data_IF_081464323864
#
_entry.id   IF_081464323864
#
_cell.length_a   1.000
_cell.length_b   1.000
_cell.length_c   1.000
_cell.angle_alpha   90.00
_cell.angle_beta   90.00
_cell.angle_gamma   90.00
#
_symmetry.space_group_name_H-M   'P 1'
#
loop_
_entity.id
_entity.type
_entity.pdbx_description
1 polymer ?
#
# COMPACT_ATOMS: atom_id res chain seq x y z
N UNK A 1 22.83 -15.01 14.06
CA UNK A 1 21.89 -14.62 13.16
C UNK A 1 21.38 -13.19 13.39
N UNK A 2 21.91 -12.43 13.55
CA UNK A 2 21.75 -10.85 13.69
C UNK A 2 22.21 -10.20 12.23
N UNK A 3 22.98 -10.40 11.35
CA UNK A 3 22.59 -9.87 9.74
C UNK A 3 22.03 -10.39 8.76
N UNK A 4 21.13 -11.81 9.25
CA UNK A 4 20.02 -11.82 7.81
C UNK A 4 18.94 -10.67 8.39
N UNK A 5 18.34 -10.93 9.81
CA UNK A 5 17.31 -9.66 10.36
C UNK A 5 17.53 -8.57 9.93
N UNK A 6 18.93 -7.78 10.04
CA UNK A 6 19.23 -6.44 9.50
C UNK A 6 18.82 -6.44 7.93
N UNK A 7 19.42 -7.12 7.01
CA UNK A 7 19.11 -6.93 5.67
C UNK A 7 17.38 -7.16 5.74
N UNK A 8 16.78 -7.96 6.43
CA UNK A 8 15.55 -8.51 5.86
C UNK A 8 14.86 -7.07 6.51
N UNK A 9 14.77 -6.07 7.65
CA UNK A 9 14.68 -5.11 8.19
C UNK A 9 15.14 -3.74 7.18
N UNK A 10 15.99 -4.31 6.40
CA UNK A 10 16.51 -2.67 5.46
C UNK A 10 15.14 -3.22 4.14
N UNK A 11 15.09 -4.37 3.82
CA UNK A 11 14.18 -4.67 2.63
C UNK A 11 12.88 -4.49 3.11
N UNK A 12 12.87 -4.97 4.22
CA UNK A 12 11.17 -4.55 4.80
C UNK A 12 10.84 -3.14 4.29
N UNK A 13 11.08 -2.03 5.27
CA UNK A 13 11.52 -0.65 5.22
C UNK A 13 11.58 -0.29 3.76
N UNK A 14 12.36 -0.62 2.57
CA UNK A 14 12.26 0.03 1.01
C UNK A 14 10.85 -0.93 0.39
N UNK A 15 10.33 -2.08 0.78
CA UNK A 15 9.15 -2.43 0.47
C UNK A 15 7.85 -1.57 0.70
N UNK A 16 8.36 -0.79 2.17
CA UNK A 16 7.28 0.24 2.44
C UNK A 16 7.23 1.91 1.94
N UNK A 17 7.91 1.92 1.22
CA UNK A 17 8.09 3.12 0.44
C UNK A 17 7.63 2.60 -1.03
N UNK A 18 8.34 1.64 -1.85
CA UNK A 18 7.94 1.25 -3.18
C UNK A 18 6.13 1.02 -3.26
N UNK A 19 5.96 0.16 -2.14
CA UNK A 19 4.40 -0.38 -2.24
C UNK A 19 3.62 0.98 -2.47
N UNK A 20 3.52 2.21 -1.86
CA UNK A 20 3.48 3.63 -1.78
C UNK A 20 3.07 4.33 -3.29
N UNK A 21 4.73 3.84 -3.91
CA UNK A 21 5.02 4.87 -5.37
C UNK A 21 3.79 3.76 -6.31
N UNK A 22 3.61 2.53 -6.21
CA UNK A 22 2.46 2.02 -6.79
C UNK A 22 1.02 2.33 -6.75
N UNK A 23 0.95 2.50 -5.65
CA UNK A 23 -0.68 3.16 -5.05
C UNK A 23 -1.18 4.58 -5.83
N UNK A 24 0.24 5.36 -5.79
CA UNK A 24 0.17 6.39 -6.15
C UNK A 24 0.14 6.38 -7.72
N UNK A 25 0.56 5.27 -8.21
CA UNK A 25 0.37 5.22 -9.89
C UNK A 25 -0.95 4.76 -10.46
N UNK A 26 -1.74 4.08 -9.46
CA UNK A 26 -3.04 3.43 -9.51
C UNK A 26 -3.87 4.65 -9.28
N UNK A 27 -3.49 5.52 -8.21
CA UNK A 27 -4.48 6.82 -7.53
C UNK A 27 -4.67 7.90 -9.38
N UNK A 28 -3.29 7.77 -9.73
CA UNK A 28 -3.36 9.43 -10.53
C UNK A 28 -4.35 8.56 -11.94
N UNK A 29 -4.01 7.02 -12.19
CA UNK A 29 -4.26 6.62 -13.78
C UNK A 29 -6.38 6.30 -13.58
N UNK A 30 -6.58 6.21 -11.87
CA UNK A 30 -8.08 5.83 -11.46
C UNK A 30 -8.73 7.76 -12.09
N UNK A 31 -7.95 8.58 -11.48
CA UNK A 31 -8.47 9.83 -11.39
C UNK A 31 -8.89 10.34 -12.69
N UNK A 32 -6.95 10.11 -13.73
CA UNK A 32 -7.36 10.56 -15.12
C UNK A 32 -8.27 9.75 -16.00
N UNK A 33 -8.73 8.78 -15.95
CA UNK A 33 -9.41 7.85 -16.35
C UNK A 33 -11.24 8.27 -16.08
N UNK A 34 -11.07 8.66 -15.04
CA UNK A 34 -12.14 8.77 -14.52
C UNK A 34 -12.77 10.37 -15.11
N UNK A 35 -12.33 11.38 -15.21
CA UNK A 35 -12.23 12.53 -15.67
C UNK A 35 -12.69 12.07 -17.17
N UNK A 36 -11.64 11.51 -17.82
CA UNK A 36 -11.91 10.97 -19.05
C UNK A 36 -13.64 10.59 -19.76
N UNK A 37 -13.54 9.66 -18.83
CA UNK A 37 -14.31 8.73 -19.24
C UNK A 37 -16.01 9.44 -19.00
N UNK A 38 -16.91 9.17 -19.76
CA UNK A 38 -18.43 9.69 -19.90
C UNK A 38 -19.28 8.40 -19.18
N UNK A 39 -20.32 8.41 -18.33
CA UNK A 39 -21.34 7.71 -18.79
C UNK A 39 -22.51 8.39 -17.98
N UNK A 40 -23.65 8.17 -18.39
CA UNK A 40 -24.96 8.90 -17.32
C UNK A 40 -24.89 10.29 -17.99
N UNK A 41 -24.60 10.73 -19.09
CA UNK A 41 -24.20 12.09 -19.04
C UNK A 41 -22.83 12.83 -18.78
N UNK A 42 -22.67 12.55 -17.95
CA UNK A 42 -21.18 12.98 -17.11
C UNK A 42 -20.14 12.61 -17.20
N UNK A 43 -18.70 12.98 -16.68
CA UNK A 43 -17.64 12.28 -16.30
C UNK A 43 -18.08 11.29 -15.38
N UNK A 44 -17.28 10.19 -15.25
CA UNK A 44 -17.38 9.26 -13.62
C UNK A 44 -16.82 9.84 -12.56
N UNK A 45 -16.04 11.25 -12.88
CA UNK A 45 -15.19 11.40 -11.65
C UNK A 45 -16.48 12.70 -11.08
N UNK A 46 -17.50 12.62 -11.43
CA UNK A 46 -18.72 13.53 -11.35
C UNK A 46 -19.40 13.06 -10.17
N UNK A 47 -19.35 11.50 -10.39
CA UNK A 47 -20.20 10.99 -9.07
C UNK A 47 -19.17 10.91 -7.56
N UNK A 48 -20.43 10.88 -6.83
CA UNK A 48 -20.08 10.89 -5.48
C UNK A 48 -18.98 9.94 -4.96
N UNK A 49 -19.48 8.37 -5.18
CA UNK A 49 -19.11 7.01 -5.06
C UNK A 49 -17.49 6.92 -5.36
N UNK A 50 -17.32 7.87 -6.59
CA UNK A 50 -15.84 8.02 -7.55
C UNK A 50 -14.92 8.94 -6.83
N UNK A 51 -15.76 10.13 -5.98
CA UNK A 51 -14.74 11.22 -5.71
C UNK A 51 -14.50 10.59 -4.05
N UNK A 52 -15.74 9.54 -3.13
CA UNK A 52 -15.00 9.41 -2.39
C UNK A 52 -13.86 8.19 -2.54
N UNK A 53 -14.29 7.55 -3.53
CA UNK A 53 -12.65 6.17 -3.37
C UNK A 53 -11.40 7.20 -4.03
N UNK A 54 -11.63 8.35 -4.25
CA UNK A 54 -10.50 9.23 -4.89
C UNK A 54 -9.77 9.32 -3.48
N UNK A 55 -10.75 10.61 -2.83
CA UNK A 55 -10.44 10.83 -1.24
C UNK A 55 -9.56 9.83 -0.39
N UNK A 56 -10.22 8.40 -0.44
CA UNK A 56 -9.79 7.61 0.55
C UNK A 56 -8.81 6.99 0.31
N UNK A 57 -8.53 6.93 -1.26
CA UNK A 57 -6.66 6.69 -1.71
C UNK A 57 -5.96 7.56 -1.58
N UNK A 58 -6.04 9.20 -1.48
CA UNK A 58 -5.32 9.76 -1.30
C UNK A 58 -4.65 10.15 0.29
N UNK A 59 -6.01 9.78 0.96
CA UNK A 59 -5.61 9.74 2.27
C UNK A 59 -4.83 8.54 2.65
N UNK A 60 -4.99 7.59 2.37
CA UNK A 60 -3.58 6.37 2.66
C UNK A 60 -2.89 6.16 2.20
N UNK A 61 -2.70 6.92 0.77
CA UNK A 61 -1.14 7.19 0.44
C UNK A 61 -0.19 8.41 1.14
N UNK A 62 -0.86 9.36 1.63
CA UNK A 62 -0.21 10.48 2.38
C UNK A 62 -0.17 9.77 3.86
N UNK A 63 -1.26 8.72 4.53
CA UNK A 63 -0.53 8.32 5.45
C UNK A 63 0.24 7.50 5.83
N UNK A 64 0.78 6.59 4.74
CA UNK A 64 1.57 5.69 4.70
C UNK A 64 2.97 6.34 4.43
N UNK A 65 2.99 7.48 3.28
CA UNK A 65 4.05 8.28 3.26
C UNK A 65 5.12 8.66 4.55
N UNK A 66 3.57 9.56 5.59
CA UNK A 66 4.22 9.85 6.55
C UNK A 66 4.40 9.03 7.71
N UNK A 67 4.20 8.08 7.58
CA UNK A 67 4.35 6.64 9.05
C UNK A 67 6.05 6.24 8.35
N UNK A 68 6.04 5.95 6.92
CA UNK A 68 7.49 5.79 6.23
C UNK A 68 8.37 6.48 6.75
N UNK A 69 8.52 7.89 6.23
CA UNK A 69 9.27 9.15 6.53
C UNK A 69 9.59 8.95 8.27
N UNK A 70 8.68 8.75 9.07
CA UNK A 70 8.72 9.13 10.42
C UNK A 70 10.05 7.88 10.97
N UNK A 71 9.60 6.61 10.13
CA UNK A 71 10.59 5.39 10.56
C UNK A 71 11.64 5.79 10.00
N UNK A 72 11.73 5.93 8.92
CA UNK A 72 12.95 6.78 8.42
C UNK A 72 13.93 7.42 9.16
N UNK A 73 13.29 8.51 9.81
CA UNK A 73 14.17 9.17 10.54
C UNK A 73 14.23 8.88 11.93
N UNK A 74 13.30 7.74 12.46
CA UNK A 74 13.66 7.20 13.89
C UNK A 74 15.39 5.98 13.69
N UNK A 75 15.67 5.66 12.12
CA UNK A 75 16.46 5.00 11.77
C UNK A 75 17.92 5.66 11.56
N UNK A 76 17.74 7.16 10.96
CA UNK A 76 18.91 7.52 10.94
C UNK A 76 19.18 8.78 12.75
N UNK A 77 18.50 8.48 13.41
CA UNK A 77 18.40 8.28 15.09
C UNK A 77 18.94 7.43 15.36
N UNK A 78 18.91 5.94 15.44
CA UNK A 78 19.44 4.92 15.92
C UNK A 78 18.06 4.89 17.12
N UNK A 79 17.14 5.11 16.82
CA UNK A 79 16.11 4.81 17.61
C UNK A 79 14.78 4.34 17.52
N UNK A 80 15.58 3.52 16.05
CA UNK A 80 13.93 2.38 15.25
C UNK A 80 13.66 0.91 16.22
N UNK A 81 12.94 0.20 15.95
CA UNK A 81 12.98 -0.61 16.85
C UNK A 81 11.77 -1.87 15.59
N UNK A 82 12.33 -3.27 15.70
CA UNK A 82 12.08 -3.62 14.22
C UNK A 82 10.35 -4.02 14.41
N UNK A 83 9.72 -3.85 14.89
CA UNK A 83 8.15 -4.13 15.42
C UNK A 83 7.98 -2.91 14.59
N UNK A 84 8.12 -1.46 14.39
CA UNK A 84 7.46 -0.65 13.98
C UNK A 84 8.04 -0.57 12.32
N UNK A 85 8.52 -1.47 11.81
CA UNK A 85 8.95 -1.52 10.03
C UNK A 85 8.01 -2.80 10.10
N UNK A 86 8.04 -3.52 10.77
CA UNK A 86 6.56 -4.70 10.38
C UNK A 86 5.32 -3.84 10.46
N UNK A 87 5.17 -2.59 11.11
CA UNK A 87 3.76 -1.65 10.98
C UNK A 87 3.49 -1.20 10.34
N UNK A 88 4.70 -0.94 9.68
CA UNK A 88 4.58 0.50 8.20
C UNK A 88 4.68 -0.57 6.93
N UNK A 89 5.23 -2.05 7.17
CA UNK A 89 5.27 -3.00 5.80
C UNK A 89 3.81 -3.36 5.73
N UNK A 90 3.09 -3.82 6.82
CA UNK A 90 1.86 -4.23 7.22
C UNK A 90 0.97 -3.66 6.19
N UNK A 91 0.95 -1.98 6.75
CA UNK A 91 -0.24 -0.95 6.56
C UNK A 91 0.07 -0.71 4.89
N UNK A 92 1.21 -0.66 4.58
CA UNK A 92 0.85 0.03 3.58
C UNK A 92 1.52 -1.13 2.05
N UNK A 93 1.59 -1.91 2.42
CA UNK A 93 1.39 -3.28 1.57
C UNK A 93 -0.01 -3.19 1.52
N UNK A 94 -1.00 -3.78 2.59
CA UNK A 94 -2.90 -3.96 2.49
C UNK A 94 -2.93 -2.55 1.62
N UNK A 95 -2.95 -1.21 2.05
CA UNK A 95 -3.41 -0.12 1.64
C UNK A 95 -3.12 0.38 -0.20
N UNK A 96 -1.94 -0.21 0.15
CA UNK A 96 -1.62 -0.22 -1.80
C UNK A 96 -1.82 -1.13 -2.51
N UNK A 97 -2.50 -2.52 -1.68
CA UNK A 97 -3.23 -3.43 -2.59
C UNK A 97 -4.46 -3.01 -2.77
N UNK A 98 -5.20 -2.13 -1.98
CA UNK A 98 -6.43 -1.80 -1.32
C UNK A 98 -7.02 -0.64 -2.99
N UNK A 99 -5.84 -0.10 -2.90
CA UNK A 99 -6.05 0.99 -3.99
C UNK A 99 -5.84 0.61 -5.28
N UNK A 100 -4.98 -0.36 -5.50
CA UNK A 100 -4.83 -1.08 -6.63
C UNK A 100 -6.36 -1.46 -7.50
N UNK A 101 -6.72 -2.76 -6.51
CA UNK A 101 -8.48 -3.14 -6.72
C UNK A 101 -8.82 -2.16 -6.94
N UNK A 102 -9.00 -0.64 -6.15
CA UNK A 102 -10.06 0.14 -6.36
C UNK A 102 -10.05 0.87 -7.68
N UNK A 103 -8.57 0.91 -7.94
CA UNK A 103 -8.34 1.58 -8.92
C UNK A 103 -8.72 1.08 -10.53
N UNK A 104 -8.36 -0.37 -10.39
CA UNK A 104 -8.81 -1.33 -11.08
C UNK A 104 -10.55 -1.37 -11.38
N UNK A 105 -11.41 -1.81 -10.13
CA UNK A 105 -13.10 -1.61 -10.12
C UNK A 105 -13.06 -0.36 -11.10
N UNK A 106 -12.51 0.91 -10.68
CA UNK A 106 -13.15 1.89 -10.66
C UNK A 106 -12.76 2.19 -12.57
N UNK A 107 -12.08 1.38 -13.78
CA UNK A 107 -11.50 1.31 -14.88
C UNK A 107 -12.98 0.47 -15.82
N UNK A 108 -13.65 -0.27 -14.60
CA UNK A 108 -14.48 -1.28 -15.25
C UNK A 108 -13.46 -2.24 -16.17
N UNK A 109 -14.73 -2.49 -17.17
CA UNK A 109 -13.52 -3.48 -18.27
C UNK A 109 -12.75 -3.15 -18.58
N UNK A 110 -11.81 -2.02 -18.63
CA UNK A 110 -10.78 -1.81 -18.95
C UNK A 110 -9.52 -2.13 -17.80
N UNK A 111 -10.27 -1.76 -16.55
CA UNK A 111 -9.43 -2.19 -15.63
C UNK A 111 -8.52 -3.76 -15.61
N UNK A 112 -8.82 -4.56 -16.64
CA UNK A 112 -8.91 -5.82 -16.46
C UNK A 112 -7.86 -6.31 -17.67
N UNK A 113 -7.71 -5.27 -18.88
CA UNK A 113 -6.36 -5.20 -19.43
C UNK A 113 -5.40 -4.62 -19.17
N UNK A 114 -3.83 -4.99 -19.60
CA UNK A 114 -2.68 -4.30 -19.32
C UNK A 114 -2.23 -2.66 -19.91
N UNK A 115 -2.95 -2.60 -20.76
CA UNK A 115 -2.68 -1.12 -21.33
C UNK A 115 -2.91 0.10 -20.30
N UNK A 116 -3.87 -0.07 -19.22
CA UNK A 116 -3.79 0.48 -18.03
C UNK A 116 -3.01 0.13 -16.90
N UNK A 117 -2.25 -0.92 -16.92
CA UNK A 117 -1.07 -0.92 -16.30
C UNK A 117 -1.95 -1.39 -14.81
N UNK A 118 -3.21 -0.77 -13.98
CA UNK A 118 -3.94 -1.49 -12.92
C UNK A 118 -4.02 -2.71 -12.11
N UNK A 119 -3.97 -3.05 -13.50
CA UNK A 119 -4.14 -4.82 -13.16
C UNK A 119 -2.85 -5.37 -13.23
N UNK A 120 -2.09 -5.19 -14.01
CA UNK A 120 -0.36 -5.46 -12.95
C UNK A 120 -0.17 -4.87 -11.80
N UNK A 121 -0.05 -3.58 -11.47
CA UNK A 121 0.42 -3.43 -10.15
C UNK A 121 -0.53 -3.81 -9.29
N UNK A 122 -2.03 -4.33 -9.31
CA UNK A 122 -2.95 -5.38 -8.64
C UNK A 122 -2.35 -6.80 -8.22
N UNK A 123 -1.54 -7.47 -9.46
CA UNK A 123 -0.94 -8.24 -9.20
C UNK A 123 0.24 -8.70 -8.66
N UNK A 124 1.32 -8.12 -8.82
CA UNK A 124 2.19 -7.81 -8.14
C UNK A 124 2.06 -7.26 -6.60
N UNK A 125 1.58 -6.63 -6.28
CA UNK A 125 1.09 -6.14 -4.81
C UNK A 125 0.34 -7.22 -4.15
N UNK A 126 -0.24 -8.07 -4.67
CA UNK A 126 -0.60 -9.62 -3.88
C UNK A 126 1.06 -10.29 -3.74
N UNK A 127 1.84 -10.33 -4.47
CA UNK A 127 2.95 -10.54 -4.29
C UNK A 127 3.60 -10.23 -3.20
N UNK A 128 3.83 -9.10 -3.40
CA UNK A 128 4.49 -8.00 -2.63
C UNK A 128 3.77 -7.58 -0.98
N UNK A 129 2.26 -8.21 -1.03
CA UNK A 129 1.74 -8.39 0.08
C UNK A 129 1.99 -9.55 1.06
N UNK A 130 2.63 -10.61 0.51
CA UNK A 130 2.77 -11.98 0.31
C UNK A 130 4.42 -12.09 1.29
N UNK A 131 5.08 -11.51 0.47
CA UNK A 131 6.39 -12.05 0.56
C UNK A 131 7.26 -11.02 1.77
N UNK A 132 8.38 -11.32 2.16
CA UNK A 132 9.10 -10.90 3.00
C UNK A 132 8.12 -10.76 4.58
N UNK A 133 7.20 -11.60 4.76
CA UNK A 133 6.17 -11.64 5.79
C UNK A 133 5.50 -11.53 5.20
N UNK A 134 4.04 -12.33 5.58
CA UNK A 134 2.72 -12.16 5.47
C UNK A 134 2.28 -11.26 5.75
N UNK A 135 1.30 -10.31 5.72
CA UNK A 135 0.34 -9.34 6.36
C UNK A 135 0.13 -10.31 7.81
N UNK A 136 -0.38 -11.88 8.20
CA UNK A 136 -0.54 -12.11 9.15
C UNK A 136 0.61 -11.96 10.11
N UNK A 137 1.89 -12.26 10.01
CA UNK A 137 3.01 -12.75 10.34
C UNK A 137 3.47 -11.17 10.90
N UNK A 138 2.98 -10.71 10.17
CA UNK A 138 3.46 -8.66 10.70
C UNK A 138 2.44 -8.46 11.85
N UNK A 139 1.16 -9.17 11.56
CA UNK A 139 0.18 -8.97 12.79
C UNK A 139 0.51 -9.62 14.03
N UNK A 140 1.12 -10.98 14.13
CA UNK A 140 1.75 -11.77 14.80
C UNK A 140 2.84 -11.39 15.61
N UNK A 141 3.64 -9.90 14.83
CA UNK A 141 4.87 -9.54 15.82
C UNK A 141 4.24 -8.62 16.23
N UNK A 142 3.62 -7.70 16.20
CA UNK A 142 3.09 -6.81 16.71
C UNK A 142 1.61 -7.50 17.83
N UNK A 143 1.28 -8.07 17.41
CA UNK A 143 0.48 -8.42 18.40
C UNK A 143 0.96 -9.00 19.77
N UNK A 144 2.25 -9.93 19.65
CA UNK A 144 3.13 -10.36 20.49
C UNK A 144 4.20 -9.33 21.19
N UNK A 145 4.05 -8.50 20.77
CA UNK A 145 4.72 -7.20 21.02
C UNK A 145 4.21 -5.97 22.25
N UNK A 146 2.75 -5.95 21.79
CA UNK A 146 1.92 -5.63 23.10
C UNK A 146 1.74 -6.24 23.98
N UNK A 147 1.34 -7.74 23.49
CA UNK A 147 0.81 -8.21 24.85
C UNK A 147 2.02 -8.64 26.05
N UNK A 148 3.06 -8.98 25.18
CA UNK A 148 3.92 -9.57 25.82
C UNK A 148 4.20 -11.44 25.99
N UNK A 149 3.25 -11.29 24.94
CA UNK A 149 2.88 -13.03 25.09
C UNK A 149 3.36 -13.67 23.62
N UNK A 150 4.17 -14.65 23.27
CA UNK A 150 4.36 -14.85 22.07
C UNK A 150 3.40 -15.54 21.22
N UNK A 151 3.03 -14.99 20.08
CA UNK A 151 1.92 -15.49 18.79
C UNK A 151 2.18 -16.89 18.44
N UNK A 152 3.51 -17.44 18.45
CA UNK A 152 3.90 -18.50 17.50
C UNK A 152 5.11 -19.58 18.38
#
# INVERSE_FOLDING_TARGET
FRAPFTCLNIARYGISWGVIGAAEFCWKQAKNYTLERKQFGAPLASKQLVQKKLADMETEITLGLQAALRVGRLIDEDNFKPEMISLIKRNNCQKALDIARNARDMHGGNGVIDEYHVIRHTMNLEAVNTYEGTHDIHSLILGSRQTGISAF
#
